data_IF_155542857323
#
_entry.id   IF_155542857323
#
_cell.length_a   1.000
_cell.length_b   1.000
_cell.length_c   1.000
_cell.angle_alpha   90.00
_cell.angle_beta   90.00
_cell.angle_gamma   90.00
#
_symmetry.space_group_name_H-M   'P 1'
#
loop_
_entity.id
_entity.type
_entity.pdbx_description
1 polymer ?
#
# COMPACT_ATOMS: atom_id res chain seq x y z
N UNK A 1 -9.23 38.00 -0.32
CA UNK A 1 -8.71 36.59 -0.93
C UNK A 1 -8.59 35.25 -0.04
N UNK A 2 -9.26 34.07 -0.61
CA UNK A 2 -9.06 33.17 0.14
C UNK A 2 -7.01 32.61 0.01
N UNK A 3 -6.74 32.36 1.36
CA UNK A 3 -5.66 32.06 1.17
C UNK A 3 -5.47 30.14 1.00
N UNK A 4 -4.88 30.80 -0.34
CA UNK A 4 -4.79 28.87 -0.56
C UNK A 4 -4.18 28.00 -0.42
N UNK A 5 -4.81 27.41 0.23
CA UNK A 5 -4.48 26.29 1.56
C UNK A 5 -3.65 25.48 0.54
N UNK A 6 -2.21 25.65 0.97
CA UNK A 6 -1.08 24.82 0.47
C UNK A 6 -1.83 23.05 0.31
N UNK A 7 -1.55 22.66 -1.01
CA UNK A 7 -2.04 21.12 -1.19
C UNK A 7 -1.35 19.76 -0.20
N UNK A 8 -2.35 19.22 0.24
CA UNK A 8 -1.13 18.59 1.44
C UNK A 8 -0.35 17.40 0.93
N UNK A 9 -1.13 16.84 -0.80
CA UNK A 9 -0.60 15.82 -1.15
C UNK A 9 0.12 16.53 -2.55
N UNK A 10 1.02 15.73 -3.76
CA UNK A 10 1.27 15.82 -5.04
C UNK A 10 1.78 14.30 -5.43
N UNK A 11 1.13 14.62 -6.88
CA UNK A 11 1.71 13.02 -7.55
C UNK A 11 2.51 13.31 -8.34
N UNK A 12 3.55 12.30 -8.24
CA UNK A 12 4.77 12.43 -8.97
C UNK A 12 5.31 11.17 -9.50
N UNK A 13 6.17 10.94 -10.66
CA UNK A 13 6.99 9.86 -10.79
C UNK A 13 7.46 8.89 -9.77
N UNK A 14 7.25 7.87 -9.48
CA UNK A 14 8.09 6.82 -8.10
C UNK A 14 9.33 6.24 -8.67
N UNK A 15 9.87 6.24 -7.30
CA UNK A 15 10.92 4.97 -7.79
C UNK A 15 10.64 3.40 -7.48
N UNK A 16 9.56 3.09 -6.69
CA UNK A 16 8.85 2.48 -6.55
C UNK A 16 8.41 1.53 -7.20
N UNK A 17 6.90 2.64 -8.16
CA UNK A 17 6.73 1.85 -8.97
C UNK A 17 5.73 3.11 -10.14
N UNK A 18 5.66 3.00 -11.40
CA UNK A 18 5.19 4.30 -12.14
C UNK A 18 5.01 5.70 -11.25
N UNK A 19 3.80 6.06 -10.72
CA UNK A 19 3.18 7.33 -10.11
C UNK A 19 3.24 7.00 -8.40
N UNK A 20 3.46 7.67 -7.91
CA UNK A 20 3.61 8.02 -6.03
C UNK A 20 2.94 9.50 -5.80
N UNK A 21 2.53 8.97 -4.43
CA UNK A 21 2.02 10.03 -3.92
C UNK A 21 3.17 11.00 -2.70
N UNK A 22 3.33 11.85 -3.03
CA UNK A 22 4.20 12.40 -1.75
C UNK A 22 3.90 13.73 -1.01
N UNK A 23 3.84 13.72 0.70
CA UNK A 23 3.18 14.73 1.24
C UNK A 23 3.78 15.93 1.14
N UNK A 24 3.04 17.19 0.56
CA UNK A 24 3.63 18.52 0.10
C UNK A 24 3.54 19.39 0.88
N UNK A 25 3.43 18.83 2.23
CA UNK A 25 3.56 19.95 3.68
C UNK A 25 4.20 18.53 4.82
N UNK A 26 4.08 19.02 5.89
CA UNK A 26 4.56 18.17 6.81
C UNK A 26 3.20 17.84 7.16
N UNK A 27 2.83 16.16 7.24
CA UNK A 27 1.46 15.58 8.15
C UNK A 27 2.06 14.90 9.16
N UNK A 28 0.92 15.08 10.25
CA UNK A 28 1.00 14.27 11.82
C UNK A 28 0.81 13.06 11.59
N UNK A 29 1.61 12.16 12.71
CA UNK A 29 0.57 10.80 12.87
C UNK A 29 -1.04 11.40 13.31
N UNK A 30 -1.38 10.19 12.58
CA UNK A 30 -2.82 10.56 13.01
C UNK A 30 -3.52 10.91 11.91
N UNK A 31 -2.97 11.87 11.44
CA UNK A 31 -3.74 12.59 10.29
C UNK A 31 -4.74 11.77 9.41
N UNK A 32 -5.46 11.99 8.85
CA UNK A 32 -6.58 11.48 8.02
C UNK A 32 -5.78 12.33 6.56
N UNK A 33 -5.45 12.07 5.76
CA UNK A 33 -4.61 12.63 4.44
C UNK A 33 -5.70 12.64 3.37
N UNK A 34 -6.08 11.35 2.76
CA UNK A 34 -6.80 11.47 1.77
C UNK A 34 -7.85 9.85 1.57
N UNK A 35 -8.94 10.23 1.05
CA UNK A 35 -10.05 9.01 1.14
C UNK A 35 -9.21 7.98 -0.41
N UNK A 36 -9.56 6.65 0.00
CA UNK A 36 -9.18 5.90 -1.64
C UNK A 36 -10.89 5.72 -2.06
N UNK A 37 -11.24 6.77 -3.45
CA UNK A 37 -11.78 6.43 -4.03
C UNK A 37 -11.98 5.81 -5.50
N UNK A 38 -13.10 5.55 -5.78
CA UNK A 38 -13.61 4.46 -6.88
C UNK A 38 -14.73 4.25 -7.07
N UNK A 39 -15.04 3.07 -8.49
CA UNK A 39 -16.54 2.52 -8.66
C UNK A 39 -16.48 1.80 -7.39
N UNK A 40 -17.48 1.42 -6.87
CA UNK A 40 -17.72 0.15 -5.78
C UNK A 40 -18.70 -1.20 -6.64
N UNK A 41 -18.10 -2.53 -6.84
CA UNK A 41 -18.19 -3.13 -7.66
C UNK A 41 -17.88 -4.41 -6.79
N UNK A 42 -18.71 -6.01 -7.26
CA UNK A 42 -19.10 -6.61 -6.90
C UNK A 42 -17.30 -8.08 -6.69
N UNK A 43 -16.68 -8.76 -5.83
CA UNK A 43 -15.78 -9.08 -7.09
C UNK A 43 -16.02 -10.04 -7.95
N UNK A 44 -16.98 -11.11 -8.16
CA UNK A 44 -17.06 -11.40 -8.78
C UNK A 44 -17.18 -10.64 -10.87
N UNK A 45 -17.07 -9.13 -10.60
CA UNK A 45 -17.18 -8.12 -11.83
C UNK A 45 -15.77 -7.92 -11.64
N UNK A 46 -14.76 -7.65 -10.55
CA UNK A 46 -13.90 -7.24 -10.50
C UNK A 46 -12.91 -8.39 -10.95
N UNK A 47 -13.36 -9.50 -11.13
CA UNK A 47 -12.80 -10.62 -11.72
C UNK A 47 -12.71 -10.77 -13.33
N UNK A 48 -13.69 -10.31 -13.71
CA UNK A 48 -14.41 -9.66 -15.27
C UNK A 48 -13.87 -8.75 -15.91
N UNK A 49 -13.21 -8.01 -15.54
CA UNK A 49 -12.74 -6.94 -15.68
C UNK A 49 -11.42 -7.29 -16.36
N UNK A 50 -10.84 -6.22 -17.46
CA UNK A 50 -9.47 -6.55 -18.10
C UNK A 50 -8.58 -5.69 -17.19
N UNK A 51 -7.53 -6.12 -17.13
CA UNK A 51 -6.28 -5.64 -16.42
C UNK A 51 -5.96 -4.38 -16.76
N UNK A 52 -5.95 -3.31 -15.92
CA UNK A 52 -6.10 -1.70 -16.31
C UNK A 52 -4.66 -1.73 -17.17
N UNK A 53 -3.44 -2.62 -17.29
CA UNK A 53 -2.54 -2.43 -18.51
C UNK A 53 -2.57 -4.07 -18.76
N UNK A 54 -2.71 -4.32 -20.11
CA UNK A 54 -2.12 -5.07 -20.84
C UNK A 54 -0.77 -5.98 -20.78
N UNK A 55 0.28 -5.29 -20.44
CA UNK A 55 1.80 -5.47 -20.59
C UNK A 55 1.69 -5.48 -18.77
N UNK A 56 1.11 -5.38 -18.00
CA UNK A 56 1.33 -5.59 -16.40
C UNK A 56 -0.07 -5.66 -15.42
N UNK A 57 -0.50 -6.92 -15.60
CA UNK A 57 -1.67 -7.69 -15.61
C UNK A 57 -1.99 -7.88 -13.89
N UNK A 58 -0.80 -7.38 -13.18
CA UNK A 58 -0.64 -7.72 -12.18
C UNK A 58 -0.77 -6.51 -11.35
N UNK A 59 -0.46 -5.23 -12.26
CA UNK A 59 -1.47 -3.88 -11.68
C UNK A 59 -2.48 -3.09 -11.42
N UNK A 60 -3.19 -3.91 -10.21
CA UNK A 60 -4.80 -3.29 -10.40
C UNK A 60 -4.82 -2.10 -9.83
N UNK A 61 -5.93 -1.66 -9.56
CA UNK A 61 -6.47 -0.68 -8.63
C UNK A 61 -7.42 -0.85 -7.68
N UNK A 62 -7.33 -1.65 -7.67
CA UNK A 62 -8.77 -2.53 -6.73
C UNK A 62 -8.58 -2.52 -5.06
N UNK A 63 -9.08 -1.96 -4.50
CA UNK A 63 -9.27 -2.20 -2.62
C UNK A 63 -9.92 -2.95 -2.47
N UNK A 64 -9.67 -4.02 -1.72
CA UNK A 64 -10.94 -4.97 -1.38
C UNK A 64 -11.38 -4.18 0.61
N UNK A 65 -12.63 -4.54 0.59
CA UNK A 65 -13.46 -4.03 1.78
C UNK A 65 -13.96 -5.29 2.28
N UNK A 66 -13.84 -4.99 4.06
CA UNK A 66 -13.95 -6.14 4.80
C UNK A 66 -14.83 -6.97 5.36
N UNK A 67 -15.92 -6.51 4.15
CA UNK A 67 -17.32 -7.43 3.97
C UNK A 67 -16.70 -8.63 2.99
N UNK A 68 -15.61 -9.02 2.35
CA UNK A 68 -15.54 -9.47 1.31
C UNK A 68 -15.95 -9.92 0.51
N UNK A 69 -17.01 -9.13 0.07
CA UNK A 69 -17.70 -9.09 -0.98
C UNK A 69 -17.57 -7.93 -2.12
N UNK A 70 -16.95 -6.73 -1.50
CA UNK A 70 -16.80 -5.27 -2.34
C UNK A 70 -15.93 -4.91 -2.64
N UNK A 71 -15.59 -4.70 -3.70
CA UNK A 71 -13.98 -3.95 -4.23
C UNK A 71 -14.28 -2.65 -4.72
N UNK A 72 -13.33 -1.57 -4.00
CA UNK A 72 -13.31 -0.49 -4.94
C UNK A 72 -12.53 -0.24 -5.64
N UNK A 73 -12.82 -0.08 -7.27
CA UNK A 73 -12.29 0.16 -8.47
C UNK A 73 -11.80 1.72 -8.86
N UNK A 74 -10.51 2.14 -8.55
CA UNK A 74 -9.78 3.11 -8.30
C UNK A 74 -9.53 3.64 -10.14
N UNK A 75 -9.44 2.56 -11.00
CA UNK A 75 -9.56 2.91 -12.62
C UNK A 75 -10.70 3.87 -12.69
N UNK A 76 -11.90 3.23 -12.47
CA UNK A 76 -13.05 4.31 -12.55
C UNK A 76 -13.12 4.76 -11.82
N UNK A 77 -13.21 5.96 -12.03
CA UNK A 77 -13.83 7.63 -11.00
C UNK A 77 -13.02 7.74 -9.65
N UNK A 78 -11.90 7.11 -9.61
CA UNK A 78 -10.63 7.41 -8.39
C UNK A 78 -9.90 8.38 -8.64
N UNK A 79 -9.12 8.75 -7.22
CA UNK A 79 -8.37 10.03 -7.49
C UNK A 79 -6.72 9.66 -6.82
N UNK A 80 -6.32 10.24 -6.74
CA UNK A 80 -4.67 10.73 -6.03
C UNK A 80 -4.27 9.39 -5.28
N UNK A 81 -5.38 9.24 -4.41
CA UNK A 81 -4.93 7.90 -3.47
C UNK A 81 -4.27 6.34 -4.50
N UNK A 82 -4.98 6.08 -5.32
CA UNK A 82 -5.24 4.99 -6.14
C UNK A 82 -3.32 4.90 -7.06
N UNK A 83 -2.83 5.68 -6.13
CA UNK A 83 -0.78 6.07 -6.91
C UNK A 83 0.01 6.05 -5.76
N UNK A 84 -0.70 5.61 -4.47
CA UNK A 84 0.39 5.31 -2.91
C UNK A 84 0.54 3.59 -3.13
N UNK A 85 1.71 3.81 -3.01
CA UNK A 85 2.65 2.47 -3.67
C UNK A 85 2.62 2.04 -2.26
N UNK A 86 3.08 0.55 -2.76
CA UNK A 86 3.40 -0.53 -1.04
C UNK A 86 5.01 -0.11 -0.63
N UNK A 87 4.92 -0.30 0.62
CA UNK A 87 5.90 -0.81 1.58
C UNK A 87 5.65 -1.44 2.73
N UNK A 88 6.72 -2.11 2.27
CA UNK A 88 7.08 -3.22 4.39
C UNK A 88 7.49 -2.71 4.97
N UNK A 89 7.70 -1.32 5.38
CA UNK A 89 7.88 -0.44 6.22
C UNK A 89 7.06 0.55 6.26
N UNK A 90 5.73 0.51 6.25
CA UNK A 90 5.25 1.85 5.40
C UNK A 90 5.08 3.20 6.45
N UNK A 91 4.41 4.19 6.11
CA UNK A 91 4.32 5.54 6.90
C UNK A 91 2.75 6.00 6.70
N UNK A 92 2.25 4.93 5.88
CA UNK A 92 0.60 5.01 6.25
C UNK A 92 -0.16 4.14 6.65
N UNK A 93 -1.13 4.12 7.05
CA UNK A 93 -2.19 3.03 7.14
C UNK A 93 -3.60 3.09 6.79
N UNK A 94 -4.52 2.46 6.32
CA UNK A 94 -5.82 2.55 5.49
C UNK A 94 -6.68 1.91 7.11
N UNK A 95 -8.23 2.74 6.86
CA UNK A 95 -9.18 3.14 7.64
C UNK A 95 -10.48 2.76 7.08
N UNK A 96 -10.84 1.72 7.23
CA UNK A 96 -12.14 1.23 6.70
C UNK A 96 -13.34 1.88 7.46
N UNK A 97 -14.43 2.66 7.15
CA UNK A 97 -15.60 3.05 8.50
C UNK A 97 -16.48 2.12 8.19
N UNK A 98 -17.50 2.43 9.04
CA UNK A 98 -18.36 1.60 8.97
C UNK A 98 -19.98 1.64 7.58
N UNK A 99 -19.34 2.77 6.78
CA UNK A 99 -19.93 2.61 6.06
C UNK A 99 -19.43 2.48 4.61
N UNK A 100 -18.09 2.13 4.93
CA UNK A 100 -17.33 0.84 3.91
C UNK A 100 -16.47 1.99 2.94
N UNK A 101 -15.95 3.47 3.65
CA UNK A 101 -15.06 4.28 3.17
C UNK A 101 -13.56 3.95 3.69
N UNK A 102 -12.97 4.14 3.05
CA UNK A 102 -11.44 3.73 2.80
C UNK A 102 -10.79 5.17 2.93
N UNK A 103 -9.91 5.56 3.95
CA UNK A 103 -9.40 6.59 4.52
C UNK A 103 -7.83 6.00 4.49
N UNK A 104 -6.62 6.84 4.02
CA UNK A 104 -5.51 7.12 4.21
C UNK A 104 -4.98 7.88 5.45
N UNK A 105 -4.03 6.78 6.02
CA UNK A 105 -3.70 8.23 7.76
C UNK A 105 -2.47 7.85 7.86
N UNK A 106 -1.86 8.60 8.33
CA UNK A 106 -0.45 8.60 8.49
C UNK A 106 -0.08 8.06 10.34
N UNK A 107 0.91 7.03 10.31
CA UNK A 107 1.20 6.29 11.46
C UNK A 107 2.44 7.23 12.14
N UNK A 108 3.29 7.84 11.21
CA UNK A 108 4.08 8.65 11.79
C UNK A 108 4.34 9.99 10.92
N UNK A 109 4.69 10.84 11.63
CA UNK A 109 5.18 12.23 11.27
C UNK A 109 6.22 12.16 9.86
N UNK A 110 5.68 12.81 9.20
CA UNK A 110 6.12 12.10 7.32
C UNK A 110 6.15 13.85 7.31
N UNK A 111 7.42 13.86 7.01
CA UNK A 111 8.30 15.03 6.18
C UNK A 111 7.57 15.57 5.06
N UNK A 112 7.75 16.75 4.47
CA UNK A 112 7.73 17.42 2.93
C UNK A 112 8.76 16.50 2.07
N UNK A 113 8.40 15.90 1.32
CA UNK A 113 8.46 15.35 0.44
C UNK A 113 9.06 13.48 0.30
N UNK A 114 8.47 13.27 1.30
CA UNK A 114 8.54 11.57 1.65
C UNK A 114 7.48 11.31 0.60
N UNK A 115 7.65 9.83 0.50
CA UNK A 115 6.24 9.22 -0.71
C UNK A 115 5.59 8.78 0.34
N UNK A 116 4.28 8.59 0.29
CA UNK A 116 3.29 8.11 1.24
C UNK A 116 2.92 6.71 0.29
N UNK A 117 3.15 5.63 1.65
CA UNK A 117 3.18 4.29 1.31
C UNK A 117 2.34 3.24 2.49
N UNK A 118 1.54 2.30 2.00
CA UNK A 118 1.40 1.58 3.04
C UNK A 118 1.64 -0.01 2.70
N UNK A 119 1.15 -0.90 3.31
CA UNK A 119 1.31 -2.15 2.92
C UNK A 119 -0.09 -2.42 2.95
N UNK A 120 0.29 -3.21 1.46
CA UNK A 120 -1.15 -4.11 0.47
C UNK A 120 -1.57 -5.06 1.17
N UNK A 121 -0.86 -6.15 2.06
CA UNK A 121 -1.41 -7.00 2.31
C UNK A 121 -2.06 -8.02 1.66
N UNK A 122 -1.42 -7.87 0.24
CA UNK A 122 -1.96 -8.89 -0.92
C UNK A 122 -2.04 -10.04 -0.38
N UNK A 123 -3.75 -10.97 -0.35
CA UNK A 123 -3.87 -12.14 -0.08
C UNK A 123 -4.02 -12.97 -1.25
N UNK A 124 -3.87 -14.00 -1.28
CA UNK A 124 -3.61 -14.61 -2.81
C UNK A 124 -4.02 -16.38 -2.06
N UNK A 125 -5.10 -16.82 -2.88
CA UNK A 125 -5.57 -18.35 -2.46
C UNK A 125 -4.48 -19.12 -2.94
N UNK A 126 -3.54 -18.97 -4.25
CA UNK A 126 -2.58 -19.77 -4.11
C UNK A 126 -1.73 -19.82 -3.51
N UNK A 127 -1.33 -21.48 -3.64
CA UNK A 127 0.17 -21.49 -2.55
C UNK A 127 1.52 -20.83 -3.27
N UNK A 128 1.80 -20.28 -2.27
CA UNK A 128 3.00 -19.16 -2.16
C UNK A 128 4.55 -19.76 -3.60
N UNK A 129 4.66 -19.75 -4.45
CA UNK A 129 5.82 -20.59 -5.66
C UNK A 129 6.96 -19.13 -5.38
N UNK A 130 7.78 -19.60 -5.95
CA UNK A 130 8.90 -18.96 -6.29
C UNK A 130 8.74 -17.15 -7.81
N UNK A 131 7.88 -18.47 -8.30
CA UNK A 131 7.07 -17.69 -9.41
C UNK A 131 6.21 -16.70 -9.36
N UNK A 132 5.07 -16.45 -8.36
CA UNK A 132 3.98 -16.46 -7.89
C UNK A 132 4.75 -14.72 -6.90
N UNK A 133 5.54 -15.34 -6.05
CA UNK A 133 6.57 -14.20 -5.41
C UNK A 133 7.56 -12.98 -6.67
N UNK A 134 8.02 -13.56 -7.89
CA UNK A 134 8.69 -12.86 -8.78
C UNK A 134 7.50 -11.96 -9.22
N UNK A 135 6.12 -12.01 -9.67
CA UNK A 135 5.06 -11.70 -10.15
C UNK A 135 4.32 -10.57 -9.29
N UNK A 136 4.38 -10.67 -7.88
CA UNK A 136 4.23 -9.83 -6.98
C UNK A 136 6.14 -8.73 -6.58
N UNK A 137 6.68 -8.78 -7.18
CA UNK A 137 7.99 -8.45 -6.94
C UNK A 137 7.57 -6.90 -6.31
N UNK A 138 8.35 -6.87 -4.89
CA UNK A 138 8.20 -5.68 -3.93
C UNK A 138 9.55 -4.87 -4.15
N UNK A 139 9.52 -3.38 -4.92
CA UNK A 139 10.16 -2.45 -4.86
C UNK A 139 10.67 -1.55 -3.77
N UNK A 140 10.11 -1.73 -2.72
CA UNK A 140 9.79 -0.54 -1.74
C UNK A 140 11.24 0.13 -1.51
N UNK A 141 12.17 -0.87 -1.40
CA UNK A 141 13.56 -0.45 -1.07
C UNK A 141 14.18 -0.64 0.35
N UNK A 142 12.70 -0.80 1.38
CA UNK A 142 12.68 -0.77 3.00
C UNK A 142 14.19 -2.15 2.96
N UNK A 143 14.94 -1.32 4.03
CA UNK A 143 16.06 -2.54 4.80
C UNK A 143 15.34 -3.54 5.37
N UNK A 144 13.91 -4.00 5.88
CA UNK A 144 12.96 -5.03 6.19
C UNK A 144 11.75 -5.93 4.85
N UNK A 145 12.21 -5.46 3.43
CA UNK A 145 11.60 -5.66 2.55
C UNK A 145 11.04 -7.86 2.78
N UNK A 146 10.25 -7.99 2.07
CA UNK A 146 9.82 -9.34 2.36
C UNK A 146 9.89 -9.74 0.78
N UNK A 147 10.44 -9.06 -0.10
CA UNK A 147 10.82 -9.13 -1.59
C UNK A 147 9.11 -9.29 -2.32
N UNK A 148 8.49 -9.29 -1.65
CA UNK A 148 6.38 -9.69 -2.58
C UNK A 148 5.74 -8.56 -1.55
N UNK A 149 5.13 -7.81 -2.72
CA UNK A 149 4.06 -7.55 -2.00
C UNK A 149 2.99 -8.35 -1.41
N UNK A 150 3.29 -9.78 -1.13
CA UNK A 150 1.96 -10.58 -0.37
C UNK A 150 2.38 -10.69 0.88
N UNK A 151 1.06 -10.83 1.55
CA UNK A 151 1.56 -10.47 2.87
C UNK A 151 1.34 -12.36 3.13
N UNK A 152 2.60 -12.44 4.04
CA UNK A 152 2.95 -14.17 4.63
C UNK A 152 2.38 -14.79 5.41
N UNK A 153 1.62 -15.49 5.56
CA UNK A 153 0.60 -15.81 6.49
C UNK A 153 1.27 -16.51 7.92
N UNK A 154 1.19 -16.18 8.82
CA UNK A 154 2.20 -16.56 10.10
C UNK A 154 2.67 -17.94 10.13
N UNK A 155 2.48 -18.93 9.11
CA UNK A 155 3.00 -20.56 8.88
C UNK A 155 3.89 -20.52 8.05
N UNK A 156 4.23 -19.23 7.13
CA UNK A 156 5.28 -19.48 6.41
C UNK A 156 6.57 -18.21 6.14
N UNK A 157 6.56 -17.21 7.75
CA UNK A 157 7.32 -16.72 7.96
C UNK A 157 8.69 -17.58 8.07
N UNK A 158 10.06 -17.22 7.43
CA UNK A 158 10.96 -18.42 7.73
C UNK A 158 11.46 -17.80 9.26
N UNK A 159 11.92 -18.73 10.36
CA UNK A 159 12.09 -19.24 11.53
C UNK A 159 13.49 -17.96 11.62
N UNK A 160 12.86 -17.02 12.44
CA UNK A 160 13.96 -16.10 12.71
C UNK A 160 15.40 -16.33 13.06
N UNK A 161 16.35 -16.14 12.18
CA UNK A 161 17.58 -16.80 12.88
C UNK A 161 17.89 -16.20 14.19
N UNK A 162 17.97 -17.24 15.29
CA UNK A 162 18.85 -16.59 16.07
C UNK A 162 19.62 -15.48 16.44
N UNK A 163 19.69 -14.41 16.98
CA UNK A 163 20.88 -13.61 16.92
C UNK A 163 21.80 -13.90 18.02
N UNK A 164 23.12 -14.41 17.36
CA UNK A 164 24.02 -14.71 18.61
C UNK A 164 23.98 -13.68 19.79
N UNK A 165 23.85 -14.17 20.91
CA UNK A 165 23.71 -13.43 22.02
C UNK A 165 25.65 -13.12 22.33
N UNK A 166 25.13 -11.14 22.18
CA UNK A 166 26.26 -10.42 22.63
C UNK A 166 26.88 -10.79 23.77
N UNK A 167 27.85 -10.99 24.21
CA UNK A 167 28.41 -11.52 25.26
C UNK A 167 29.11 -10.08 26.09
N UNK A 168 28.44 -9.71 27.22
CA UNK A 168 29.25 -8.99 27.99
C UNK A 168 30.66 -8.87 28.09
N UNK A 169 31.34 -8.00 27.20
CA UNK A 169 32.83 -7.68 27.99
C UNK A 169 32.92 -6.87 29.70
N UNK A 170 33.46 -7.76 30.15
CA UNK A 170 34.09 -7.18 31.57
C UNK A 170 34.98 -6.12 31.48
N UNK A 171 34.90 -4.71 32.19
CA UNK A 171 35.46 -3.69 33.00
C UNK A 171 37.20 -4.26 32.84
#
# INVERSE_FOLDING_TARGET
MATQRKPRILVKNSRVHGRGVYAARRLKAGEKIIEYKGERIAWKEADRRPPSNPEDPYHTFFFSLDDQKTVIDAGVGGNAARWINHSCDPNCETEETDDGRVFIQAVRDIRPGEELNYDYSLTIEERLTPTLRKNYECRCGSKNCRGTMLGLSKRQMPKAAKSPKAGRKPA
#
